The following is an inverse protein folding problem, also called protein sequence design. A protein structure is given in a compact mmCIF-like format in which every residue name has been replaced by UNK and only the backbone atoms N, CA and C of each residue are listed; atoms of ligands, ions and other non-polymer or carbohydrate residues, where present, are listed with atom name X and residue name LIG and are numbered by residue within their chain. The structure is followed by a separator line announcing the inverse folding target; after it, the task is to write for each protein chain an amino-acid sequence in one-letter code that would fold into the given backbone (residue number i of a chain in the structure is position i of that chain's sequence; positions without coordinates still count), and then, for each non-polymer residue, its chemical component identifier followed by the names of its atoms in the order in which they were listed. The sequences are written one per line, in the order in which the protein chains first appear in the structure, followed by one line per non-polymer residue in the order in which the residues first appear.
data_IF_203393464581
#
_entry.id   IF_203393464581
#
_cell.length_a   1.000
_cell.length_b   1.000
_cell.length_c   1.000
_cell.angle_alpha   90.00
_cell.angle_beta   90.00
_cell.angle_gamma   90.00
#
_symmetry.space_group_name_H-M   'P 1'
#
loop_
_entity.id
_entity.type
_entity.pdbx_description
1 polymer ?
#
# COMPACT_ATOMS: atom_id res chain seq x y z
N UNK A 1 -2.40 -45.49 -26.05
CA UNK A 1 -3.60 -44.51 -25.99
C UNK A 1 -4.20 -44.32 -24.88
N UNK A 2 -3.50 -42.97 -24.83
CA UNK A 2 -4.78 -42.20 -23.40
C UNK A 2 -3.77 -41.48 -22.68
N UNK A 3 -3.40 -40.42 -23.07
CA UNK A 3 -3.26 -39.08 -22.68
C UNK A 3 -4.54 -38.68 -21.75
N UNK A 4 -4.05 -38.75 -20.54
CA UNK A 4 -5.21 -38.31 -19.28
C UNK A 4 -5.27 -36.60 -19.44
N UNK A 5 -6.23 -36.25 -20.19
CA UNK A 5 -6.19 -34.73 -20.39
C UNK A 5 -6.77 -34.15 -18.86
N UNK A 6 -6.13 -34.07 -18.08
CA UNK A 6 -6.16 -33.15 -17.25
C UNK A 6 -7.27 -31.86 -17.28
N UNK A 7 -8.31 -31.80 -16.29
CA UNK A 7 -9.55 -30.63 -16.68
C UNK A 7 -8.60 -29.36 -16.70
N UNK A 8 -8.81 -28.68 -17.81
CA UNK A 8 -8.10 -27.25 -17.62
C UNK A 8 -8.70 -26.68 -16.28
N UNK A 9 -7.78 -25.80 -15.45
CA UNK A 9 -7.67 -25.37 -14.55
C UNK A 9 -9.18 -24.11 -14.51
N UNK A 10 -10.41 -24.41 -13.45
CA UNK A 10 -11.30 -23.89 -13.43
C UNK A 10 -10.84 -22.06 -13.12
N UNK A 11 -11.67 -21.27 -14.37
CA UNK A 11 -11.27 -20.04 -14.83
C UNK A 11 -11.50 -19.21 -13.26
N UNK A 12 -10.24 -18.36 -12.89
CA UNK A 12 -10.58 -18.43 -11.82
C UNK A 12 -11.58 -16.77 -11.71
N UNK A 13 -12.23 -16.09 -10.12
CA UNK A 13 -12.65 -14.86 -10.74
C UNK A 13 -12.57 -13.72 -11.02
N UNK A 14 -11.13 -13.30 -11.01
CA UNK A 14 -10.53 -12.84 -11.80
C UNK A 14 -10.30 -13.09 -13.48
N UNK A 15 -10.54 -13.76 -13.72
CA UNK A 15 -10.40 -14.18 -15.03
C UNK A 15 -12.07 -13.85 -15.38
N UNK A 16 -12.79 -14.33 -14.98
CA UNK A 16 -14.53 -14.32 -15.28
C UNK A 16 -14.99 -13.07 -15.01
N UNK A 17 -14.36 -11.97 -14.38
CA UNK A 17 -14.95 -10.81 -13.73
C UNK A 17 -13.37 -9.62 -13.87
N UNK A 18 -12.96 -9.87 -14.79
CA UNK A 18 -11.47 -9.10 -15.10
C UNK A 18 -11.57 -7.62 -15.44
N UNK A 19 -13.12 -6.77 -16.15
CA UNK A 19 -13.32 -5.74 -15.95
C UNK A 19 -13.47 -5.07 -14.83
N UNK A 20 -14.71 -5.95 -14.37
CA UNK A 20 -15.17 -5.77 -12.70
C UNK A 20 -14.08 -5.58 -11.69
N UNK A 21 -13.47 -5.78 -11.79
CA UNK A 21 -12.07 -5.77 -10.97
C UNK A 21 -10.98 -4.80 -11.04
N UNK A 22 -10.93 -4.78 -12.55
CA UNK A 22 -10.33 -3.43 -12.68
C UNK A 22 -10.63 -2.11 -12.24
N UNK A 23 -11.96 -1.88 -12.34
CA UNK A 23 -13.05 -1.08 -12.26
C UNK A 23 -12.86 -0.88 -10.73
N UNK A 24 -13.47 -1.66 -10.10
CA UNK A 24 -13.37 -1.85 -8.06
C UNK A 24 -11.83 -1.50 -7.68
N UNK A 25 -11.08 -2.06 -8.34
CA UNK A 25 -9.33 -1.71 -8.36
C UNK A 25 -9.22 -0.15 -8.18
N UNK A 26 -9.81 0.30 -9.58
CA UNK A 26 -9.31 1.88 -9.91
C UNK A 26 -10.30 2.56 -8.55
N UNK A 27 -11.40 2.08 -8.13
CA UNK A 27 -12.79 2.85 -7.57
C UNK A 27 -11.69 2.85 -5.45
N UNK A 28 -11.19 1.99 -5.26
CA UNK A 28 -10.49 1.55 -4.28
C UNK A 28 -9.71 2.31 -3.96
N UNK A 29 -8.47 2.00 -4.88
CA UNK A 29 -6.90 3.17 -5.02
C UNK A 29 -7.04 4.80 -5.08
N UNK A 30 -8.58 5.15 -6.06
CA UNK A 30 -8.47 6.80 -5.79
C UNK A 30 -9.28 6.85 -5.37
N UNK A 31 -10.53 6.57 -4.53
CA UNK A 31 -11.51 6.82 -3.73
C UNK A 31 -10.53 7.24 -2.29
N UNK A 32 -10.03 6.07 -1.78
CA UNK A 32 -9.14 6.28 -0.60
C UNK A 32 -7.89 7.36 -0.64
N UNK A 33 -7.39 7.32 -1.68
CA UNK A 33 -6.64 8.97 -1.65
C UNK A 33 -7.37 10.04 -2.83
N UNK A 34 -8.30 10.12 -2.22
CA UNK A 34 -9.71 11.48 -2.22
C UNK A 34 -9.61 11.69 -3.75
N UNK A 35 -9.75 11.13 -4.45
CA UNK A 35 -9.96 11.24 -6.24
C UNK A 35 -11.74 12.01 -5.78
N UNK A 36 -11.90 12.85 -6.77
CA UNK A 36 -13.26 13.05 -6.88
C UNK A 36 -14.26 12.34 -8.19
N UNK A 37 -15.63 12.55 -7.83
CA UNK A 37 -16.24 11.54 -9.08
C UNK A 37 -16.03 12.18 -10.29
N UNK A 38 -15.66 13.77 -10.69
CA UNK A 38 -14.92 13.81 -11.67
C UNK A 38 -13.94 13.47 -12.55
N UNK A 39 -12.97 13.05 -11.32
CA UNK A 39 -12.20 12.00 -11.89
C UNK A 39 -12.28 10.47 -12.26
N UNK A 40 -13.31 10.28 -11.51
CA UNK A 40 -13.84 8.46 -11.83
C UNK A 40 -14.52 8.36 -13.22
N UNK A 41 -15.40 9.68 -13.45
CA UNK A 41 -16.20 9.96 -14.56
C UNK A 41 -15.48 9.47 -15.71
N UNK A 42 -13.76 10.13 -15.61
CA UNK A 42 -12.78 10.04 -17.07
C UNK A 42 -12.33 8.62 -17.00
N UNK A 43 -12.17 8.05 -15.80
CA UNK A 43 -11.66 6.74 -15.91
C UNK A 43 -12.68 6.09 -16.72
N UNK A 44 -13.32 5.55 -16.16
CA UNK A 44 -14.93 4.88 -16.26
C UNK A 44 -15.43 5.05 -17.94
N UNK A 45 -15.59 6.56 -18.22
CA UNK A 45 -16.10 7.18 -19.46
C UNK A 45 -17.99 6.80 -18.77
N UNK A 46 -17.97 7.60 -18.19
CA UNK A 46 -19.61 6.97 -17.73
C UNK A 46 -20.22 8.75 -17.29
N UNK A 47 -20.86 8.73 -17.14
CA UNK A 47 -21.98 9.76 -16.68
C UNK A 47 -21.54 10.46 -15.11
N UNK A 48 -21.93 12.27 -15.35
CA UNK A 48 -21.27 12.10 -13.64
C UNK A 48 -22.09 12.19 -12.79
N UNK A 49 -23.20 11.96 -13.03
CA UNK A 49 -24.49 11.23 -12.09
C UNK A 49 -24.11 9.86 -11.67
N UNK A 50 -23.89 8.98 -12.51
CA UNK A 50 -23.10 7.54 -12.49
C UNK A 50 -22.21 7.58 -11.66
N UNK A 51 -21.09 8.18 -11.32
CA UNK A 51 -19.75 8.92 -10.90
C UNK A 51 -20.32 9.07 -9.45
N UNK A 52 -20.98 10.22 -9.45
CA UNK A 52 -21.78 10.67 -7.75
C UNK A 52 -21.66 9.73 -7.21
N UNK A 53 -23.05 8.77 -8.00
CA UNK A 53 -23.65 7.93 -7.28
C UNK A 53 -22.93 6.94 -6.92
N UNK A 54 -22.03 6.29 -7.09
CA UNK A 54 -21.02 5.04 -7.31
C UNK A 54 -20.47 5.05 -5.68
N UNK A 55 -19.64 6.88 -6.12
CA UNK A 55 -18.57 7.21 -5.25
C UNK A 55 -19.19 7.27 -3.26
N UNK A 56 -20.50 8.35 -3.68
CA UNK A 56 -21.67 7.76 -2.51
C UNK A 56 -22.08 6.18 -2.51
N UNK A 57 -22.24 5.41 -3.17
CA UNK A 57 -22.48 3.95 -2.28
C UNK A 57 -20.86 3.34 -1.73
N UNK A 58 -19.86 3.63 -2.43
CA UNK A 58 -18.72 3.29 -1.82
C UNK A 58 -18.41 3.73 -0.41
N UNK A 59 -18.67 5.03 -0.19
CA UNK A 59 -18.85 5.47 1.07
C UNK A 59 -19.78 5.30 2.10
N UNK A 60 -21.04 5.06 1.69
CA UNK A 60 -21.78 4.09 2.44
C UNK A 60 -21.44 3.08 2.72
N UNK A 61 -20.90 2.37 2.43
CA UNK A 61 -20.16 0.75 2.49
C UNK A 61 -19.15 1.27 3.89
N UNK A 62 -18.10 1.89 3.08
CA UNK A 62 -17.19 2.69 3.54
C UNK A 62 -16.96 4.08 4.57
N UNK A 63 -17.74 4.01 5.65
CA UNK A 63 -17.90 5.42 6.06
C UNK A 63 -16.67 5.81 7.53
N UNK A 64 -16.24 4.94 7.74
CA UNK A 64 -14.99 4.99 8.02
C UNK A 64 -13.65 5.57 7.11
N UNK A 65 -13.98 5.13 6.28
CA UNK A 65 -12.54 6.05 5.39
C UNK A 65 -12.57 7.43 5.22
N UNK A 66 -13.93 7.97 4.79
CA UNK A 66 -14.38 9.04 4.63
C UNK A 66 -14.29 9.97 5.98
N UNK A 67 -14.80 9.14 7.38
CA UNK A 67 -14.50 10.00 8.43
C UNK A 67 -12.90 9.81 8.92
N UNK A 68 -12.45 8.99 8.78
CA UNK A 68 -10.68 9.02 8.61
C UNK A 68 -9.81 10.24 7.88
N UNK A 69 -10.67 10.34 6.33
CA UNK A 69 -10.01 11.81 5.37
C UNK A 69 -10.64 12.72 6.05
N UNK A 70 -11.57 13.09 6.31
CA UNK A 70 -11.98 14.48 7.47
C UNK A 70 -11.63 14.35 8.84
N UNK A 71 -11.13 13.71 9.42
CA UNK A 71 -10.46 14.30 10.99
C UNK A 71 -8.56 13.96 10.36
N UNK A 72 -8.37 13.70 8.93
CA UNK A 72 -7.21 13.55 9.09
C UNK A 72 -6.96 15.48 8.13
N UNK A 73 -7.36 16.04 7.38
CA UNK A 73 -7.82 17.16 6.92
C UNK A 73 -7.82 17.96 8.05
N UNK A 74 -8.92 17.84 9.15
CA UNK A 74 -9.20 18.70 10.05
C UNK A 74 -7.50 18.64 11.29
N UNK A 75 -7.05 17.80 11.04
CA UNK A 75 -6.39 17.77 12.52
C UNK A 75 -4.59 18.43 11.43
N UNK A 76 -4.67 18.29 9.93
CA UNK A 76 -3.91 18.62 9.07
C UNK A 76 -4.08 20.67 8.95
N UNK A 77 -5.35 20.81 9.30
CA UNK A 77 -5.41 22.65 9.62
C UNK A 77 -5.18 22.97 10.38
N UNK A 78 -5.24 22.56 11.49
CA UNK A 78 -4.98 22.63 13.01
C UNK A 78 -3.87 22.79 13.45
N UNK A 79 -2.94 21.73 12.97
CA UNK A 79 -1.64 21.71 12.93
C UNK A 79 -0.74 21.97 11.74
N UNK A 80 -0.82 22.13 10.99
CA UNK A 80 -0.06 22.58 9.48
C UNK A 80 0.81 21.50 9.45
N UNK A 81 0.18 20.06 9.41
CA UNK A 81 1.13 19.08 9.36
C UNK A 81 0.34 17.71 9.41
N UNK A 82 0.90 16.93 9.15
CA UNK A 82 0.54 15.47 9.02
C UNK A 82 1.52 14.33 9.30
N UNK A 83 1.50 13.38 9.89
CA UNK A 83 2.27 12.26 9.98
C UNK A 83 2.55 10.98 8.94
N UNK A 84 3.12 10.20 9.08
CA UNK A 84 3.10 8.58 8.50
C UNK A 84 3.13 7.89 9.54
N UNK A 85 2.67 6.42 9.59
CA UNK A 85 2.88 5.56 10.54
C UNK A 85 3.77 5.38 11.64
N UNK A 86 5.12 5.70 11.01
CA UNK A 86 6.25 6.22 12.18
C UNK A 86 6.54 7.61 12.36
N UNK A 87 5.91 8.34 12.16
CA UNK A 87 5.87 9.29 12.80
C UNK A 87 6.48 10.72 11.81
N UNK A 88 7.04 10.28 10.49
CA UNK A 88 7.80 11.24 9.80
C UNK A 88 6.94 12.38 9.37
N UNK A 89 7.34 13.92 9.57
CA UNK A 89 6.31 14.70 9.82
C UNK A 89 6.00 15.11 8.01
N UNK A 90 5.05 15.70 7.47
CA UNK A 90 4.94 16.30 6.37
C UNK A 90 4.35 18.10 6.71
N UNK A 91 5.32 18.74 6.81
CA UNK A 91 4.52 20.38 6.71
C UNK A 91 3.42 19.98 5.22
N UNK A 92 2.44 21.18 6.00
CA UNK A 92 1.63 21.50 4.57
C UNK A 92 0.87 23.12 4.52
N UNK A 93 1.50 23.82 4.70
CA UNK A 93 1.62 25.44 5.09
C UNK A 93 0.26 25.88 4.29
N UNK A 94 -0.16 25.44 3.32
CA UNK A 94 -1.33 26.04 2.28
C UNK A 94 -2.69 25.21 2.86
N UNK A 95 -2.42 24.12 3.66
CA UNK A 95 -3.79 23.15 4.42
C UNK A 95 -4.94 24.36 5.51
N UNK A 96 -3.79 25.49 5.95
CA UNK A 96 -4.12 26.49 7.04
C UNK A 96 -5.18 27.41 5.81
N UNK A 97 -4.68 27.95 5.12
CA UNK A 97 -5.34 29.20 4.27
C UNK A 97 -7.14 28.94 4.43
N UNK A 98 -7.17 30.37 4.84
CA UNK A 98 -8.37 30.99 4.41
C UNK A 98 -9.31 30.57 3.18
N UNK A 99 -11.08 29.83 3.20
CA UNK A 99 -11.20 29.86 2.31
C UNK A 99 -10.89 28.35 1.73
N UNK A 100 -11.51 28.70 -0.50
CA UNK A 100 -11.16 27.33 -0.85
C UNK A 100 -10.04 27.82 -2.13
N UNK A 101 -8.91 27.33 -2.21
CA UNK A 101 -8.65 27.66 -2.73
C UNK A 101 -7.82 26.23 -3.58
N UNK A 102 -7.12 26.23 -4.87
CA UNK A 102 -6.55 25.11 -5.36
C UNK A 102 -5.17 24.68 -4.80
N UNK A 103 -4.73 25.74 -3.82
CA UNK A 103 -3.51 25.50 -2.77
C UNK A 103 -3.63 24.74 -1.96
N UNK A 104 -4.68 24.88 -1.22
CA UNK A 104 -5.19 24.22 0.24
C UNK A 104 -6.22 22.74 -0.31
N UNK A 105 -6.73 22.86 -1.55
CA UNK A 105 -7.32 21.33 -1.61
C UNK A 105 -6.33 20.59 -2.47
N UNK A 106 -5.54 21.15 -2.80
CA UNK A 106 -3.70 20.14 -3.04
C UNK A 106 -3.07 19.77 -1.80
N UNK A 107 -3.13 20.81 -0.59
CA UNK A 107 -2.68 20.43 0.95
C UNK A 107 -3.53 19.44 1.22
N UNK A 108 -4.99 19.20 1.27
CA UNK A 108 -5.66 18.60 1.69
C UNK A 108 -5.45 17.24 1.03
N UNK A 109 -5.41 16.60 0.09
CA UNK A 109 -5.18 15.41 -0.81
C UNK A 109 -3.75 14.77 -0.68
N UNK A 110 -2.54 15.81 0.02
CA UNK A 110 -1.74 15.34 0.23
C UNK A 110 -0.98 15.09 1.88
N UNK A 111 -2.06 15.54 2.71
CA UNK A 111 -2.43 15.32 3.86
C UNK A 111 -3.40 13.89 4.04
N UNK A 112 -4.26 13.30 3.31
CA UNK A 112 -4.81 12.13 3.00
C UNK A 112 -3.65 11.01 2.45
N UNK A 113 -3.02 11.69 1.45
CA UNK A 113 -2.02 10.66 0.76
C UNK A 113 -0.40 10.24 1.85
N UNK A 114 0.04 11.61 2.38
CA UNK A 114 1.06 11.53 3.28
C UNK A 114 1.23 10.28 4.24
N UNK A 115 -0.11 9.65 5.01
CA UNK A 115 -0.10 8.89 6.26
C UNK A 115 -0.10 6.97 5.58
N UNK A 116 -0.97 7.26 4.01
CA UNK A 116 -0.78 5.86 3.46
C UNK A 116 0.06 5.31 2.81
N UNK A 117 0.87 6.81 1.90
CA UNK A 117 2.06 6.40 1.24
C UNK A 117 3.20 6.36 1.65
N UNK A 118 3.01 7.60 2.31
CA UNK A 118 4.78 7.54 3.70
C UNK A 118 4.20 6.91 4.44
N UNK A 119 3.38 6.03 4.95
CA UNK A 119 3.47 4.95 5.73
C UNK A 119 3.88 3.65 5.23
N UNK A 120 3.39 2.90 4.00
CA UNK A 120 3.83 2.29 3.09
C UNK A 120 5.27 1.64 3.18
N UNK A 121 5.78 3.27 2.81
CA UNK A 121 7.65 3.14 2.47
C UNK A 121 8.10 3.17 4.11
N UNK A 122 7.20 3.81 5.18
CA UNK A 122 7.83 3.52 6.02
C UNK A 122 8.24 1.91 6.52
N UNK A 123 7.35 1.34 6.57
CA UNK A 123 6.81 -0.26 6.50
C UNK A 123 8.22 -0.94 5.76
N UNK A 124 8.47 -0.52 4.50
CA UNK A 124 9.05 -1.03 2.98
C UNK A 124 10.51 -0.85 3.74
N UNK A 125 10.67 0.30 4.28
CA UNK A 125 12.30 0.82 5.13
C UNK A 125 12.62 -0.37 5.62
N UNK A 126 11.51 -0.62 6.83
CA UNK A 126 11.91 -1.33 7.91
C UNK A 126 12.15 -2.72 7.47
N UNK A 127 11.38 -3.46 6.75
CA UNK A 127 11.57 -4.18 6.30
C UNK A 127 13.08 -4.48 5.69
N UNK A 128 13.83 -4.06 4.66
CA UNK A 128 14.56 -3.15 4.28
C UNK A 128 15.64 -3.41 4.69
N UNK A 129 15.58 -2.80 6.50
CA UNK A 129 16.42 -2.38 7.07
C UNK A 129 16.79 -3.83 7.95
N UNK A 130 15.88 -4.86 8.35
CA UNK A 130 15.84 -6.00 8.82
C UNK A 130 16.63 -7.28 7.96
N UNK A 131 16.25 -7.13 6.53
CA UNK A 131 16.60 -8.19 5.27
C UNK A 131 18.68 -7.84 5.21
N UNK A 132 18.88 -6.34 5.81
CA UNK A 132 20.10 -5.87 5.22
C UNK A 132 20.82 -6.43 6.65
N UNK A 133 20.01 -6.43 7.54
CA UNK A 133 20.93 -7.03 9.30
C UNK A 133 20.85 -8.86 9.47
N UNK A 134 20.00 -9.15 8.77
CA UNK A 134 19.54 -10.59 8.65
C UNK A 134 21.23 -11.43 8.62
N UNK A 135 21.80 -11.40 9.98
CA UNK A 135 22.96 -12.58 9.84
C UNK A 135 23.15 -13.53 9.24
N UNK A 136 21.95 -14.53 9.00
CA UNK A 136 21.62 -15.77 8.00
C UNK A 136 22.18 -15.53 6.69
N UNK A 137 20.97 -14.17 6.31
CA UNK A 137 20.80 -13.82 4.83
C UNK A 137 22.61 -13.67 4.24
N UNK A 138 23.25 -12.72 5.58
CA UNK A 138 24.67 -12.56 5.16
C UNK A 138 25.32 -13.49 4.97
N UNK A 139 25.76 -14.43 6.14
CA UNK A 139 26.21 -15.79 5.93
C UNK A 139 26.32 -16.85 4.62
N UNK A 140 24.96 -16.75 3.81
CA UNK A 140 24.59 -17.34 2.56
C UNK A 140 24.68 -16.53 1.61
N UNK A 141 25.39 -15.06 1.49
CA UNK A 141 26.00 -14.41 0.18
C UNK A 141 24.94 -13.59 -0.13
N UNK A 142 23.80 -13.65 0.27
CA UNK A 142 22.61 -12.88 0.00
C UNK A 142 22.66 -11.59 0.39
N UNK A 143 22.45 -10.54 -0.60
CA UNK A 143 22.01 -8.84 -0.86
C UNK A 143 21.24 -8.29 -0.94
N UNK A 144 20.83 -7.30 -0.79
CA UNK A 144 19.33 -6.78 -1.01
C UNK A 144 20.16 -5.82 -2.37
N UNK A 145 19.95 -5.69 -3.42
CA UNK A 145 20.38 -5.06 -4.51
C UNK A 145 19.59 -3.25 -5.13
N UNK A 146 18.43 -3.78 -4.68
CA UNK A 146 17.38 -2.70 -5.00
C UNK A 146 15.99 -3.08 -4.53
N UNK A 147 15.06 -1.75 -4.33
CA UNK A 147 13.59 -1.70 -4.20
C UNK A 147 13.22 -0.79 -5.54
N UNK A 148 11.76 -1.79 -5.88
CA UNK A 148 11.15 -0.83 -7.03
C UNK A 148 9.57 -0.98 -6.36
N UNK A 149 9.12 -0.05 -6.29
CA UNK A 149 7.74 0.37 -5.25
C UNK A 149 7.81 -0.24 -4.00
N UNK A 150 7.07 -1.39 -4.00
CA UNK A 150 7.06 -2.16 -2.97
C UNK A 150 7.66 -3.67 -3.20
N UNK A 151 7.98 -3.99 -4.50
CA UNK A 151 9.05 -4.87 -4.40
C UNK A 151 10.68 -5.04 -3.99
N UNK A 152 11.06 -5.81 -3.25
CA UNK A 152 12.37 -5.86 -2.94
C UNK A 152 12.93 -7.05 -4.00
N UNK A 153 14.77 -6.68 -4.59
CA UNK A 153 15.05 -6.99 -5.33
C UNK A 153 16.24 -7.55 -4.14
N UNK A 154 16.61 -9.30 -4.25
CA UNK A 154 17.89 -9.87 -3.89
C UNK A 154 18.70 -10.96 -4.49
N UNK A 155 19.79 -10.88 -4.32
CA UNK A 155 20.60 -11.72 -5.04
C UNK A 155 21.54 -12.54 -4.37
N UNK A 156 22.25 -13.54 -4.86
CA UNK A 156 23.31 -14.98 -3.86
C UNK A 156 22.98 -16.08 -4.47
N UNK A 157 23.79 -17.16 -3.86
CA UNK A 157 23.92 -18.45 -4.61
C UNK A 157 22.77 -19.15 -4.79
N UNK A 158 22.94 -19.64 -5.82
CA UNK A 158 21.20 -20.53 -5.89
C UNK A 158 20.94 -21.04 -5.50
N UNK A 159 21.97 -22.21 -5.11
CA UNK A 159 21.65 -23.53 -3.73
C UNK A 159 21.08 -23.10 -2.62
N UNK A 160 20.93 -21.54 -2.09
CA UNK A 160 20.15 -20.89 -0.93
C UNK A 160 18.93 -20.34 -0.96
N UNK A 161 18.42 -20.58 -2.18
CA UNK A 161 17.21 -19.46 -2.72
C UNK A 161 16.12 -19.66 -1.65
N UNK A 162 15.91 -21.61 -1.00
CA UNK A 162 14.89 -21.51 -0.71
C UNK A 162 14.90 -20.80 0.90
N UNK A 163 15.92 -21.10 1.44
CA UNK A 163 16.44 -20.52 2.71
C UNK A 163 16.46 -18.40 2.57
N UNK A 164 16.85 -18.22 1.78
CA UNK A 164 16.71 -16.60 1.22
C UNK A 164 15.31 -16.23 1.25
N UNK A 165 14.66 -17.11 0.58
CA UNK A 165 13.45 -16.90 0.45
C UNK A 165 12.43 -16.59 1.64
N UNK A 166 12.66 -17.62 2.12
CA UNK A 166 12.29 -17.94 4.18
C UNK A 166 12.31 -17.02 4.54
N UNK A 167 13.59 -16.28 5.05
CA UNK A 167 14.23 -15.50 5.58
C UNK A 167 13.85 -13.92 5.25
N UNK A 168 13.57 -13.96 3.66
CA UNK A 168 13.11 -12.46 2.96
C UNK A 168 11.65 -12.45 3.60
N UNK A 169 10.81 -13.61 3.28
CA UNK A 169 9.16 -13.57 3.69
C UNK A 169 8.86 -13.56 5.23
N UNK A 170 9.77 -13.90 6.13
CA UNK A 170 9.32 -13.54 7.73
C UNK A 170 10.39 -11.99 8.12
N UNK A 171 10.97 -11.53 7.43
CA UNK A 171 11.25 -10.07 7.73
C UNK A 171 10.58 -8.78 6.81
N UNK A 172 9.90 -9.34 5.81
CA UNK A 172 8.52 -8.29 5.11
C UNK A 172 7.35 -8.40 5.64
N UNK A 173 7.04 -9.45 6.46
CA UNK A 173 5.62 -10.06 7.05
C UNK A 173 5.96 -9.15 8.28
N UNK A 174 7.08 -9.33 9.24
CA UNK A 174 7.27 -9.24 10.59
C UNK A 174 8.13 -7.93 10.31
N UNK A 175 8.21 -6.64 9.79
CA UNK A 175 8.60 -5.40 9.62
C UNK A 175 8.37 -4.74 11.29
N UNK A 176 7.58 -4.66 12.15
CA UNK A 176 8.08 -3.86 13.28
C UNK A 176 8.54 -5.42 14.27
N UNK A 177 8.56 -6.42 14.24
CA UNK A 177 8.71 -7.64 15.30
C UNK A 177 10.54 -6.76 16.07
N UNK A 178 10.91 -7.52 16.96
CA UNK A 178 12.06 -7.29 17.42
C UNK A 178 13.29 -8.71 16.19
N UNK A 179 14.58 -8.06 16.08
CA UNK A 179 15.59 -9.04 15.25
C UNK A 179 15.26 -10.34 16.28
N UNK A 180 15.09 -11.44 15.83
CA UNK A 180 15.37 -12.48 16.13
C UNK A 180 16.81 -12.68 17.00
N UNK A 181 17.15 -12.83 18.24
CA UNK A 181 18.32 -13.19 18.58
C UNK A 181 19.10 -15.11 18.33
N UNK A 182 19.97 -14.96 17.82
CA UNK A 182 20.66 -16.52 17.90
C UNK A 182 20.04 -17.38 19.20
N UNK A 183 19.57 -18.23 18.61
CA UNK A 183 19.32 -18.95 20.16
C UNK A 183 17.85 -19.49 20.16
N UNK A 184 16.72 -18.57 19.97
CA UNK A 184 15.06 -18.35 20.12
C UNK A 184 14.52 -19.92 19.25
N UNK A 185 15.46 -20.58 18.80
CA UNK A 185 14.48 -21.80 17.84
C UNK A 185 14.98 -22.90 19.23
N UNK A 186 15.16 -23.00 20.31
CA UNK A 186 15.25 -23.80 21.28
C UNK A 186 14.04 -24.19 21.89
N UNK A 187 13.05 -23.67 21.82
CA UNK A 187 11.47 -24.01 22.19
C UNK A 187 10.64 -23.69 21.30
N UNK A 188 10.00 -24.42 20.61
CA UNK A 188 8.91 -24.57 20.32
C UNK A 188 8.46 -26.33 19.76
#
# INVERSE_FOLDING_TARGET
GGEEYAPAPKPLLKDMFSSERRKAKILNFSIAYGKTAHGLRQDWGVTQEEAEETVELWYADRPEVRKWQDNTKKSGAECGYVNTLLGRRRQLPDIQAAGKSAAKGHAERAAINTPIQGGAADIAMLAMLRLRKCEELQKIDYKVIMQVHDEIILEGPAEHKDRALELTRYHMTNPFEKPRREGEDAKQ
#
